data_IF_493173164214
#
_entry.id   IF_493173164214
#
_cell.length_a   1.000
_cell.length_b   1.000
_cell.length_c   1.000
_cell.angle_alpha   90.00
_cell.angle_beta   90.00
_cell.angle_gamma   90.00
#
_symmetry.space_group_name_H-M   'P 1'
#
loop_
_entity.id
_entity.type
_entity.pdbx_description
1 polymer ?
#
# COMPACT_ATOMS: atom_id res chain seq x y z
N UNK A 1 25.98 -2.88 13.67
CA UNK A 1 25.36 -3.54 13.85
C UNK A 1 23.76 -2.87 13.88
N UNK A 2 24.12 -2.29 15.16
CA UNK A 2 22.41 -1.27 15.65
C UNK A 2 22.23 -0.37 14.71
N UNK A 3 23.25 0.19 13.92
CA UNK A 3 23.27 1.37 12.82
C UNK A 3 22.48 0.86 12.12
N UNK A 4 22.56 -0.42 11.13
CA UNK A 4 21.27 -0.91 10.57
C UNK A 4 20.10 -1.64 10.86
N UNK A 5 20.09 -1.90 12.28
CA UNK A 5 18.89 -2.27 12.77
C UNK A 5 18.02 -0.91 13.30
N UNK A 6 18.40 0.67 13.58
CA UNK A 6 17.90 1.56 13.60
C UNK A 6 17.81 2.40 12.46
N UNK A 7 18.24 2.17 10.96
CA UNK A 7 17.85 2.17 9.92
C UNK A 7 16.50 1.37 9.00
N UNK A 8 16.94 0.34 9.48
CA UNK A 8 15.66 -0.41 8.94
C UNK A 8 14.51 -0.28 10.10
N UNK A 9 14.73 0.80 10.40
CA UNK A 9 13.19 1.15 11.84
C UNK A 9 12.56 1.84 10.61
N UNK A 10 13.21 2.72 10.01
CA UNK A 10 12.71 4.07 9.51
C UNK A 10 12.48 3.69 8.06
N UNK A 11 12.81 2.68 7.26
CA UNK A 11 12.54 2.31 6.29
C UNK A 11 10.53 1.91 6.40
N UNK A 12 9.83 1.85 4.92
CA UNK A 12 8.79 1.41 4.72
C UNK A 12 8.46 -0.52 5.82
N UNK A 13 7.70 -0.54 5.94
CA UNK A 13 6.76 -2.00 6.35
C UNK A 13 5.34 -2.05 5.41
N UNK A 14 5.31 -3.67 5.40
CA UNK A 14 3.54 -3.95 5.11
C UNK A 14 3.54 -4.95 6.13
N UNK A 15 1.93 -4.79 6.20
CA UNK A 15 1.92 -6.38 6.68
C UNK A 15 0.37 -6.63 6.26
N UNK A 16 0.29 -7.75 6.54
CA UNK A 16 -0.99 -8.64 5.35
C UNK A 16 -1.74 -9.41 6.40
N UNK A 17 -3.22 -8.37 6.67
CA UNK A 17 -4.15 -9.82 7.33
C UNK A 17 -5.22 -9.41 6.84
N UNK A 18 -6.39 -10.12 7.24
CA UNK A 18 -7.63 -10.08 6.39
C UNK A 18 -8.94 -9.65 7.41
N UNK A 19 -9.66 -9.26 6.90
CA UNK A 19 -10.89 -8.55 7.44
C UNK A 19 -12.05 -9.98 7.85
N UNK A 20 -12.99 -9.41 8.68
CA UNK A 20 -13.76 -10.84 8.52
C UNK A 20 -15.00 -11.22 7.50
N UNK A 21 -14.82 -10.69 6.12
CA UNK A 21 -15.31 -11.36 5.24
C UNK A 21 -13.96 -12.01 4.57
N UNK A 22 -12.81 -11.85 4.61
CA UNK A 22 -11.31 -13.04 3.98
C UNK A 22 -11.02 -11.54 2.81
N UNK A 23 -11.06 -10.41 3.24
CA UNK A 23 -10.38 -9.55 2.47
C UNK A 23 -9.06 -9.26 2.24
N UNK A 24 -8.09 -9.22 1.97
CA UNK A 24 -6.46 -8.81 2.54
C UNK A 24 -6.67 -7.52 2.91
N UNK A 25 -6.42 -6.63 4.26
CA UNK A 25 -5.77 -5.83 4.57
C UNK A 25 -4.44 -5.63 4.89
N UNK A 26 -3.41 -4.71 3.87
CA UNK A 26 -2.43 -4.60 3.89
C UNK A 26 -2.32 -3.09 4.62
N UNK A 27 -1.49 -3.34 5.56
CA UNK A 27 -1.12 -2.30 6.20
C UNK A 27 -0.01 -1.55 5.86
N UNK A 28 0.76 -0.12 5.42
CA UNK A 28 1.66 0.01 5.07
C UNK A 28 2.45 0.72 6.11
N UNK A 29 3.59 0.92 6.33
CA UNK A 29 3.88 2.39 7.47
C UNK A 29 5.41 2.46 7.08
N UNK A 30 5.64 3.60 7.59
CA UNK A 30 6.83 4.43 7.36
C UNK A 30 6.86 5.24 6.02
N UNK A 31 8.08 4.67 5.12
CA UNK A 31 8.08 5.50 3.72
C UNK A 31 8.43 4.16 2.73
N UNK A 32 7.40 4.56 1.99
CA UNK A 32 7.70 3.49 0.63
C UNK A 32 8.18 4.23 -0.83
N UNK A 33 9.38 3.98 -1.05
CA UNK A 33 10.19 4.59 -2.20
C UNK A 33 10.70 3.25 -3.13
N UNK A 34 11.88 4.00 -3.88
CA UNK A 34 12.13 2.98 -4.77
C UNK A 34 13.07 1.94 -4.28
N UNK A 35 13.88 2.07 -3.12
CA UNK A 35 14.72 1.81 -2.53
C UNK A 35 14.02 0.41 -1.78
N UNK A 36 12.90 0.23 -1.54
CA UNK A 36 11.91 -0.75 -0.95
C UNK A 36 10.87 -0.95 -1.17
N UNK A 37 10.29 -0.84 -2.52
CA UNK A 37 9.09 -0.81 -3.30
C UNK A 37 9.23 -2.09 -3.68
N UNK A 38 10.23 -3.12 -3.92
CA UNK A 38 10.15 -4.53 -4.67
C UNK A 38 10.34 -5.13 -3.48
N UNK A 39 10.63 -4.91 -1.99
CA UNK A 39 10.57 -6.02 -0.72
C UNK A 39 8.99 -5.55 -0.49
N UNK A 40 8.59 -4.93 -0.38
CA UNK A 40 7.08 -4.68 0.00
C UNK A 40 6.27 -5.41 -0.94
N UNK A 41 5.93 -5.20 -2.03
CA UNK A 41 5.49 -6.32 -3.31
C UNK A 41 6.19 -7.79 -2.91
N UNK A 42 7.16 -8.04 -2.63
CA UNK A 42 6.98 -9.14 -2.32
C UNK A 42 6.24 -9.93 -1.49
N UNK A 43 6.26 -8.51 -0.12
CA UNK A 43 5.47 -9.45 0.96
C UNK A 43 4.00 -9.64 0.59
N UNK A 44 3.57 -8.80 -0.20
CA UNK A 44 2.53 -8.61 -0.36
C UNK A 44 1.91 -9.58 -1.71
N UNK A 45 2.36 -10.26 -2.05
CA UNK A 45 2.03 -11.10 -3.34
C UNK A 45 2.03 -12.31 -3.17
N UNK A 46 1.91 -13.35 -2.06
CA UNK A 46 1.11 -14.03 -1.83
C UNK A 46 -0.45 -13.94 -1.62
N UNK A 47 -0.73 -12.86 -0.76
CA UNK A 47 -2.45 -12.20 -1.26
C UNK A 47 -2.99 -11.96 -2.27
N UNK A 48 -1.97 -11.40 -3.30
CA UNK A 48 -2.80 -11.14 -3.97
C UNK A 48 -2.97 -12.19 -5.55
N UNK A 49 -2.20 -13.42 -5.17
CA UNK A 49 -2.16 -14.23 -5.99
C UNK A 49 -3.15 -15.10 -5.52
N UNK A 50 -3.67 -14.49 -4.28
CA UNK A 50 -5.42 -15.15 -4.23
C UNK A 50 -6.34 -14.96 -5.13
N UNK A 51 -6.24 -13.65 -5.94
CA UNK A 51 -6.69 -12.76 -6.52
C UNK A 51 -8.53 -12.97 -6.03
N UNK A 52 -8.10 -11.36 -4.75
CA UNK A 52 -9.55 -11.18 -4.22
C UNK A 52 -9.91 -9.90 -5.05
N UNK A 53 -10.84 -9.85 -4.69
CA UNK A 53 -11.80 -9.30 -5.69
C UNK A 53 -11.44 -8.02 -5.26
N UNK A 54 -11.19 -7.65 -3.94
CA UNK A 54 -10.66 -6.18 -3.61
C UNK A 54 -9.76 -6.13 -2.24
N UNK A 55 -9.19 -5.27 -2.42
CA UNK A 55 -8.04 -5.30 -1.59
C UNK A 55 -8.21 -3.72 -0.38
N UNK A 56 -7.65 -3.75 0.77
CA UNK A 56 -7.96 -2.76 1.25
C UNK A 56 -6.47 -2.11 2.13
N UNK A 57 -5.61 -1.39 1.73
CA UNK A 57 -4.53 -0.55 2.37
C UNK A 57 -4.91 0.65 3.34
N UNK A 58 -4.42 0.03 4.40
CA UNK A 58 -4.37 0.86 6.03
C UNK A 58 -3.05 1.76 5.81
N UNK A 59 -3.33 3.05 5.42
CA UNK A 59 -2.28 3.63 5.16
C UNK A 59 -1.83 5.06 6.46
N UNK A 60 -2.55 4.56 7.74
CA UNK A 60 -2.26 5.79 8.91
C UNK A 60 -1.13 5.54 9.39
N UNK A 61 -0.07 4.90 9.17
CA UNK A 61 1.16 4.55 9.87
C UNK A 61 1.92 5.15 8.72
N UNK A 62 1.69 5.41 7.28
CA UNK A 62 2.37 5.66 6.05
C UNK A 62 3.04 6.79 6.35
N UNK A 63 4.12 7.54 6.28
CA UNK A 63 4.33 8.73 6.37
C UNK A 63 5.06 9.16 5.29
N UNK A 64 5.44 8.82 4.02
CA UNK A 64 5.87 8.82 2.94
C UNK A 64 5.72 7.98 1.85
N UNK A 65 5.55 8.16 0.62
CA UNK A 65 5.56 7.63 -0.62
C UNK A 65 5.40 8.72 -1.79
N UNK A 66 6.39 7.64 -2.58
CA UNK A 66 6.73 8.69 -4.04
C UNK A 66 6.05 7.86 -4.60
N UNK A 67 6.06 8.14 -6.21
CA UNK A 67 5.61 7.86 -7.54
C UNK A 67 5.73 6.23 -7.40
N UNK A 68 6.75 5.48 -7.03
CA UNK A 68 6.66 4.36 -6.79
C UNK A 68 5.87 3.11 -6.18
N UNK A 69 5.69 4.28 -5.03
CA UNK A 69 4.40 3.58 -3.98
C UNK A 69 3.32 3.40 -5.13
N UNK A 70 3.31 4.50 -5.96
CA UNK A 70 1.64 4.83 -6.39
C UNK A 70 1.86 3.71 -7.18
N UNK A 71 2.71 3.46 -8.12
CA UNK A 71 2.98 2.05 -9.15
C UNK A 71 2.86 0.82 -8.23
N UNK A 72 2.60 0.66 -7.59
CA UNK A 72 2.13 -0.60 -6.46
C UNK A 72 0.74 -0.32 -6.36
N UNK A 73 0.30 0.63 -5.85
CA UNK A 73 -1.16 0.66 -5.68
C UNK A 73 -2.04 -0.29 -7.32
N UNK A 74 -1.31 0.61 -8.22
CA UNK A 74 -2.29 0.43 -9.42
C UNK A 74 -1.60 -0.85 -9.34
N UNK A 75 -0.72 -1.10 -9.54
CA UNK A 75 -0.56 -2.96 -9.62
C UNK A 75 -1.27 -3.70 -9.22
N UNK A 76 -1.69 -3.45 -8.28
CA UNK A 76 -2.38 -4.45 -6.91
C UNK A 76 -3.98 -4.30 -7.85
N UNK A 77 -4.43 -3.05 -8.07
CA UNK A 77 -5.47 -2.81 -8.52
C UNK A 77 -6.08 -3.50 -10.02
N UNK A 78 -4.92 -3.39 -10.62
CA UNK A 78 -4.68 -4.16 -11.90
C UNK A 78 -5.17 -5.68 -11.40
N UNK A 79 -4.44 -6.48 -10.85
CA UNK A 79 -4.22 -7.44 -10.55
C UNK A 79 -5.77 -7.87 -9.59
N UNK A 80 -6.96 -7.02 -8.79
CA UNK A 80 -7.56 -7.68 -8.30
C UNK A 80 -8.69 -6.96 -8.52
N UNK A 81 -9.39 -5.58 -8.83
CA UNK A 81 -10.46 -5.01 -9.76
C UNK A 81 -10.29 -3.72 -8.95
N UNK A 82 -10.42 -3.56 -7.77
CA UNK A 82 -10.67 -2.19 -7.23
C UNK A 82 -9.70 -2.20 -5.37
N UNK A 83 -8.97 -1.01 -5.27
CA UNK A 83 -8.53 -1.15 -4.13
C UNK A 83 -8.92 -0.02 -3.37
N UNK A 84 -9.00 -0.25 -2.07
CA UNK A 84 -9.71 0.65 -1.02
C UNK A 84 -8.30 1.70 -0.33
N UNK A 85 -8.35 2.45 -0.22
CA UNK A 85 -7.20 3.07 0.49
C UNK A 85 -8.06 4.05 1.77
N UNK A 86 -7.51 3.35 2.92
CA UNK A 86 -7.89 3.71 4.81
C UNK A 86 -6.93 4.65 5.14
N UNK A 87 -7.21 6.09 5.74
CA UNK A 87 -6.76 6.72 6.28
C UNK A 87 -5.19 7.40 5.28
N UNK A 88 -5.91 7.62 3.99
CA UNK A 88 -4.65 7.83 3.44
C UNK A 88 -4.19 9.69 3.73
N UNK A 89 -3.21 10.19 3.74
CA UNK A 89 -2.78 11.28 3.92
C UNK A 89 -3.17 12.73 2.92
N UNK A 90 -3.49 13.75 3.18
CA UNK A 90 -3.81 14.94 2.45
C UNK A 90 -2.89 14.83 0.89
N UNK A 91 -1.70 13.84 1.16
CA UNK A 91 -0.99 14.26 0.11
C UNK A 91 -0.95 13.40 -0.81
N UNK A 92 -1.49 11.78 -0.53
CA UNK A 92 -1.76 10.76 -0.98
C UNK A 92 -2.88 10.76 -1.54
N UNK A 93 -4.27 11.63 -0.91
CA UNK A 93 -5.57 11.58 -1.63
C UNK A 93 -5.33 12.51 -2.60
N UNK A 94 -4.18 13.70 -3.01
CA UNK A 94 -3.98 14.32 -3.66
C UNK A 94 -3.49 13.97 -4.92
N UNK A 95 -2.36 13.15 -4.64
CA UNK A 95 -1.81 12.63 -5.86
C UNK A 95 -2.81 11.28 -6.56
N UNK A 96 -3.64 10.53 -5.92
CA UNK A 96 -4.22 9.77 -6.44
C UNK A 96 -5.50 10.35 -7.42
N UNK A 97 -6.09 11.37 -6.76
CA UNK A 97 -7.19 12.25 -7.22
C UNK A 97 -6.59 12.51 -8.86
N UNK A 98 -5.40 13.06 -8.64
CA UNK A 98 -4.60 13.79 -9.74
C UNK A 98 -4.39 12.62 -10.69
N UNK A 99 -4.25 11.23 -10.54
CA UNK A 99 -4.10 10.23 -11.39
C UNK A 99 -4.99 9.84 -12.10
N UNK A 100 -6.87 10.53 -11.89
CA UNK A 100 -8.00 10.28 -12.26
C UNK A 100 -8.34 8.93 -12.55
N UNK A 101 -7.95 8.02 -11.57
CA UNK A 101 -8.28 6.31 -11.03
C UNK A 101 -8.76 6.47 -10.02
N UNK A 102 -9.61 7.39 -9.47
CA UNK A 102 -10.11 7.29 -7.94
C UNK A 102 -11.33 5.91 -8.16
N UNK A 103 -11.90 5.98 -9.53
CA UNK A 103 -12.57 4.36 -9.50
C UNK A 103 -11.85 3.23 -9.42
N UNK A 104 -10.72 3.12 -9.55
CA UNK A 104 -10.11 1.65 -9.01
C UNK A 104 -9.20 1.83 -7.74
N UNK A 105 -8.63 3.40 -7.22
CA UNK A 105 -7.85 3.36 -6.11
C UNK A 105 -9.12 4.70 -5.04
N UNK A 106 -10.01 3.36 -4.78
CA UNK A 106 -10.95 4.15 -3.64
C UNK A 106 -10.18 4.59 -2.58
N UNK A 107 -10.34 5.86 -2.39
CA UNK A 107 -10.31 7.15 -1.30
C UNK A 107 -11.45 7.07 -0.38
N UNK A 108 -11.23 6.03 1.18
CA UNK A 108 -12.52 5.76 2.17
C UNK A 108 -12.19 7.25 3.05
N UNK A 109 -13.58 7.39 3.22
CA UNK A 109 -14.08 9.07 3.69
C UNK A 109 -13.10 8.69 5.35
#
# INVERSE_FOLDING_TARGET
MDELDEQQETVGSAEVGYDPAGLPVIRLSGEVDMSNVDALRAKIQPAIDKAPASVVFDMAGLTFMDSSGIALLLQVAAATKTVQLRDASPLVRRIVEATGLTDVLRIEA
#
